data_IF_888874917811
#
_entry.id   IF_888874917811
#
_cell.length_a   1.000
_cell.length_b   1.000
_cell.length_c   1.000
_cell.angle_alpha   90.00
_cell.angle_beta   90.00
_cell.angle_gamma   90.00
#
_symmetry.space_group_name_H-M   'P 1'
#
loop_
_entity.id
_entity.type
_entity.pdbx_description
1 polymer ?
#
# COMPACT_ATOMS: atom_id res chain seq x y z
N UNK A 1 19.35 23.18 1.18
CA UNK A 1 20.08 21.75 0.90
C UNK A 1 18.63 20.59 -0.11
N UNK A 2 18.44 20.15 -0.91
CA UNK A 2 17.75 19.76 -1.13
C UNK A 2 17.27 17.89 -0.67
N UNK A 3 15.93 17.56 -1.15
CA UNK A 3 15.73 16.55 -0.03
C UNK A 3 15.68 15.30 -0.52
N UNK A 4 16.84 15.14 -1.83
CA UNK A 4 17.23 13.83 -2.51
C UNK A 4 18.21 14.19 -3.66
N UNK A 5 18.86 13.13 -3.86
CA UNK A 5 20.27 13.67 -4.63
C UNK A 5 20.14 13.45 -6.08
N UNK A 6 18.80 13.15 -6.33
CA UNK A 6 18.21 13.08 -7.93
C UNK A 6 17.45 14.34 -8.04
N UNK A 7 17.60 15.56 -6.93
CA UNK A 7 17.17 17.24 -7.53
C UNK A 7 18.65 17.81 -7.60
N UNK A 8 18.36 18.45 -8.58
CA UNK A 8 19.64 19.13 -8.54
C UNK A 8 19.03 20.61 -9.59
N UNK A 9 20.23 21.42 -9.77
CA UNK A 9 20.40 22.53 -10.38
C UNK A 9 21.03 22.29 -11.99
N UNK A 10 20.73 22.32 -12.96
CA UNK A 10 21.39 21.57 -14.17
C UNK A 10 22.64 23.02 -14.57
N UNK A 11 22.98 22.69 -15.66
CA UNK A 11 23.77 23.40 -16.61
C UNK A 11 23.42 24.88 -16.93
N UNK A 12 21.56 24.99 -17.07
CA UNK A 12 20.98 25.76 -17.52
C UNK A 12 20.78 26.93 -16.18
N UNK A 13 20.98 26.75 -15.20
CA UNK A 13 20.60 27.03 -13.71
C UNK A 13 18.68 26.68 -13.57
N UNK A 14 18.61 25.64 -14.31
CA UNK A 14 17.14 25.75 -13.66
C UNK A 14 17.30 24.33 -12.76
N UNK A 15 15.62 24.06 -12.08
CA UNK A 15 15.84 23.07 -11.35
C UNK A 15 15.25 21.45 -12.21
N UNK A 16 16.25 20.48 -11.98
CA UNK A 16 16.30 18.88 -12.92
C UNK A 16 16.08 18.15 -11.46
N UNK A 17 14.59 17.10 -11.82
CA UNK A 17 14.23 16.35 -11.16
C UNK A 17 14.20 15.29 -11.69
N UNK A 18 15.05 14.08 -10.97
CA UNK A 18 15.36 12.67 -11.88
C UNK A 18 16.31 13.09 -13.22
N UNK A 19 17.02 13.79 -13.34
CA UNK A 19 17.58 14.30 -14.66
C UNK A 19 16.76 15.11 -15.52
N UNK A 20 15.37 15.32 -15.39
CA UNK A 20 14.56 16.49 -16.12
C UNK A 20 14.71 17.16 -15.40
N UNK A 21 14.90 18.70 -16.82
CA UNK A 21 15.01 20.21 -16.26
C UNK A 21 13.36 20.27 -16.20
N UNK A 22 12.93 20.95 -15.37
CA UNK A 22 11.90 21.40 -14.45
C UNK A 22 10.97 22.39 -15.81
N UNK A 23 11.51 23.18 -16.36
CA UNK A 23 11.19 23.96 -17.60
C UNK A 23 10.66 23.44 -18.70
N UNK A 24 11.35 22.00 -19.40
CA UNK A 24 11.08 21.50 -20.13
C UNK A 24 9.66 20.70 -19.68
N UNK A 25 9.55 20.34 -18.28
CA UNK A 25 8.90 19.37 -18.31
C UNK A 25 7.20 20.19 -17.84
N UNK A 26 7.19 21.31 -17.23
CA UNK A 26 6.08 22.16 -17.50
C UNK A 26 5.54 22.97 -18.33
N UNK A 27 6.41 22.89 -19.46
CA UNK A 27 6.03 23.42 -21.36
C UNK A 27 5.81 22.13 -21.66
N UNK A 28 5.81 21.17 -21.50
CA UNK A 28 5.73 19.91 -22.07
C UNK A 28 4.21 19.58 -21.94
N UNK A 29 3.58 19.60 -20.07
CA UNK A 29 2.98 18.52 -19.47
C UNK A 29 1.63 19.80 -18.96
N UNK A 30 2.27 21.35 -18.91
CA UNK A 30 1.56 21.93 -18.67
C UNK A 30 1.89 21.86 -16.64
N UNK A 31 0.74 23.16 -16.00
CA UNK A 31 1.16 22.97 -14.57
C UNK A 31 -0.31 23.29 -13.86
N UNK A 32 -0.38 23.24 -12.47
CA UNK A 32 0.13 22.22 -11.88
C UNK A 32 0.30 20.51 -12.30
N UNK A 33 1.71 20.57 -12.18
CA UNK A 33 2.30 18.98 -12.40
C UNK A 33 2.80 18.04 -11.21
N UNK A 34 2.40 16.82 -10.79
CA UNK A 34 3.01 16.20 -9.69
C UNK A 34 4.72 15.74 -10.79
N UNK A 35 5.56 15.48 -10.49
CA UNK A 35 6.91 14.92 -11.08
C UNK A 35 6.80 13.89 -9.96
N UNK A 36 7.42 12.26 -10.03
CA UNK A 36 7.43 11.20 -9.31
C UNK A 36 8.75 10.56 -10.26
N UNK A 37 9.90 10.73 -9.14
CA UNK A 37 11.45 10.26 -9.73
C UNK A 37 11.20 8.78 -9.59
N UNK A 38 11.27 7.90 -10.64
CA UNK A 38 11.27 6.08 -10.39
C UNK A 38 12.44 5.64 -9.86
N UNK A 39 13.06 6.21 -10.06
CA UNK A 39 14.65 5.92 -9.45
C UNK A 39 14.41 6.06 -7.77
N UNK A 40 14.54 7.17 -7.45
CA UNK A 40 14.03 7.27 -6.13
C UNK A 40 12.90 5.94 -5.98
N UNK A 41 12.14 6.21 -6.04
CA UNK A 41 11.08 5.02 -5.62
C UNK A 41 11.57 3.62 -5.74
N UNK A 42 12.35 3.11 -6.57
CA UNK A 42 13.12 1.90 -6.77
C UNK A 42 13.86 2.04 -5.58
N UNK A 43 14.86 2.51 -5.77
CA UNK A 43 16.16 2.69 -4.32
C UNK A 43 15.48 2.57 -3.44
N UNK A 44 14.36 3.03 -2.84
CA UNK A 44 13.53 3.00 -1.70
C UNK A 44 12.50 1.94 -1.57
N UNK A 45 12.12 1.29 -2.32
CA UNK A 45 11.98 -0.11 -2.76
C UNK A 45 12.61 -1.56 -2.07
N UNK A 46 13.65 -1.03 -2.57
CA UNK A 46 15.06 -2.07 -2.79
C UNK A 46 15.85 -1.86 -1.13
N UNK A 47 15.86 -0.66 -0.49
CA UNK A 47 16.44 -0.60 0.63
C UNK A 47 16.05 -0.98 1.50
N UNK A 48 14.30 -1.12 1.72
CA UNK A 48 13.33 -2.20 2.31
C UNK A 48 13.64 -3.19 2.12
N UNK A 49 13.56 -4.14 1.11
CA UNK A 49 13.89 -5.51 0.42
C UNK A 49 15.21 -5.82 1.29
N UNK A 50 16.13 -5.25 0.84
CA UNK A 50 17.56 -5.72 1.07
C UNK A 50 17.68 -5.85 2.79
N UNK A 51 17.03 -5.02 3.24
CA UNK A 51 16.88 -5.02 4.59
C UNK A 51 16.41 -6.06 4.93
N UNK A 52 15.02 -6.84 5.11
CA UNK A 52 14.60 -7.77 5.09
C UNK A 52 15.44 -8.83 4.85
N UNK A 53 16.26 -9.07 3.47
CA UNK A 53 16.71 -10.36 3.19
C UNK A 53 18.55 -10.34 4.01
N UNK A 54 18.84 -8.68 4.22
CA UNK A 54 20.21 -8.67 4.88
C UNK A 54 20.06 -9.42 6.59
N UNK A 55 18.76 -9.07 7.32
CA UNK A 55 19.09 -9.31 8.94
C UNK A 55 17.50 -9.91 9.27
N UNK A 56 16.71 -10.22 8.41
CA UNK A 56 15.82 -11.07 8.74
C UNK A 56 15.67 -12.68 7.39
N UNK A 57 16.94 -12.75 6.67
CA UNK A 57 17.03 -14.08 6.32
C UNK A 57 15.77 -14.17 5.01
N UNK A 58 15.41 -12.45 4.56
CA UNK A 58 14.13 -13.40 3.61
C UNK A 58 12.91 -13.29 4.33
N UNK A 59 12.90 -13.87 5.52
CA UNK A 59 11.58 -14.67 5.95
C UNK A 59 10.51 -13.43 6.90
N UNK A 60 10.61 -12.54 5.38
CA UNK A 60 9.18 -11.01 5.09
C UNK A 60 9.16 -10.60 4.13
N UNK A 61 7.60 -10.12 3.98
CA UNK A 61 7.46 -9.33 2.59
C UNK A 61 7.15 -7.90 3.25
N UNK A 62 7.93 -7.09 2.46
CA UNK A 62 7.22 -5.76 2.65
C UNK A 62 6.43 -4.90 1.87
N UNK A 63 5.03 -4.61 2.20
CA UNK A 63 3.73 -4.30 1.42
C UNK A 63 3.99 -2.83 1.31
N UNK A 64 3.66 -2.31 0.10
CA UNK A 64 3.48 -1.40 -0.42
C UNK A 64 2.21 -0.41 0.27
N UNK A 65 2.13 0.89 0.77
CA UNK A 65 0.24 1.51 1.60
C UNK A 65 0.36 1.97 0.15
N UNK A 66 -1.03 1.66 -0.47
CA UNK A 66 -1.57 1.97 -1.83
C UNK A 66 -2.09 3.29 -1.51
N UNK A 67 -2.77 3.89 -0.03
CA UNK A 67 -3.71 4.81 0.14
C UNK A 67 -2.58 5.91 0.35
N UNK A 68 -1.27 6.05 -0.24
CA UNK A 68 -0.38 6.79 0.04
C UNK A 68 -0.38 7.25 -1.60
N UNK A 69 -0.23 6.24 -2.93
CA UNK A 69 -0.41 7.15 -3.90
C UNK A 69 -0.94 5.83 -4.83
N UNK A 70 -2.10 5.61 -5.08
CA UNK A 70 -2.76 4.43 -5.75
C UNK A 70 -2.46 4.69 -6.78
N UNK A 71 -1.44 4.63 -7.57
CA UNK A 71 -1.48 5.41 -9.39
C UNK A 71 -0.37 3.90 -9.98
N UNK A 72 -1.48 3.13 -11.18
CA UNK A 72 -0.87 2.09 -11.83
C UNK A 72 0.61 1.66 -12.34
N UNK A 73 1.15 2.53 -12.32
CA UNK A 73 2.49 3.06 -12.73
C UNK A 73 3.56 2.53 -11.13
N UNK A 74 3.00 3.08 -10.17
CA UNK A 74 4.02 3.26 -8.92
C UNK A 74 3.44 1.59 -8.34
N UNK A 75 2.43 0.96 -8.70
CA UNK A 75 2.05 -0.53 -8.90
C UNK A 75 3.19 -1.46 -9.22
N UNK A 76 2.76 -1.12 -10.16
CA UNK A 76 3.89 -1.99 -10.70
C UNK A 76 4.94 -1.70 -10.75
N UNK A 77 6.06 -0.71 -10.34
CA UNK A 77 7.26 -0.04 -9.82
C UNK A 77 7.01 -1.03 -8.38
N UNK A 78 6.37 -0.98 -7.58
CA UNK A 78 6.25 -1.82 -6.44
C UNK A 78 6.89 -3.18 -6.66
N UNK A 79 5.85 -4.07 -7.41
CA UNK A 79 5.63 -5.37 -7.97
C UNK A 79 7.05 -5.82 -8.53
N UNK A 80 7.31 -5.10 -9.61
CA UNK A 80 8.93 -5.48 -10.26
C UNK A 80 10.12 -5.17 -9.26
N UNK A 81 10.08 -4.40 -7.95
CA UNK A 81 10.63 -4.47 -7.13
C UNK A 81 10.53 -5.31 -5.75
N UNK A 82 9.71 -6.32 -5.82
CA UNK A 82 9.59 -7.18 -4.75
C UNK A 82 8.54 -7.39 -4.13
N UNK A 83 8.29 -6.09 -3.57
CA UNK A 83 6.98 -5.80 -3.08
C UNK A 83 5.81 -6.38 -3.04
N UNK A 84 4.80 -6.67 -1.81
CA UNK A 84 3.93 -6.91 -1.59
C UNK A 84 2.61 -5.60 -1.58
N UNK A 85 1.55 -5.41 -1.48
CA UNK A 85 0.84 -4.57 -1.68
C UNK A 85 -0.62 -4.28 -0.38
N UNK A 86 -0.65 -3.31 0.79
CA UNK A 86 -1.43 -3.05 1.15
C UNK A 86 -2.90 -2.10 0.67
N UNK A 87 -4.01 -2.66 0.99
CA UNK A 87 -4.97 -2.22 0.00
C UNK A 87 -6.09 -1.52 1.09
N UNK A 88 -6.70 -0.74 1.05
CA UNK A 88 -8.02 -0.46 2.11
C UNK A 88 -9.44 0.10 1.72
N UNK A 89 -9.19 0.09 0.41
CA UNK A 89 -10.38 0.32 -0.78
C UNK A 89 -10.81 -0.86 -1.86
N UNK A 90 -12.20 -0.69 -2.14
CA UNK A 90 -12.48 -1.33 -3.35
C UNK A 90 -11.47 -1.23 -4.64
N UNK A 91 -11.19 0.44 -4.89
CA UNK A 91 -10.71 1.29 -5.59
C UNK A 91 -9.47 1.23 -6.10
N UNK A 92 -8.75 0.67 -5.01
CA UNK A 92 -7.15 0.41 -4.66
C UNK A 92 -6.89 -0.56 -5.20
N UNK A 93 -7.99 -1.63 -4.34
CA UNK A 93 -7.75 -2.96 -5.04
C UNK A 93 -8.05 -3.51 -6.48
N UNK A 94 -9.21 -2.28 -7.19
CA UNK A 94 -9.25 -2.84 -8.68
C UNK A 94 -7.91 -2.01 -9.01
N UNK A 95 -7.30 -1.23 -8.77
CA UNK A 95 -6.52 -0.42 -9.34
C UNK A 95 -5.47 -1.34 -9.77
N UNK A 96 -5.13 -2.28 -8.58
CA UNK A 96 -4.03 -2.84 -8.20
C UNK A 96 -4.59 -4.68 -9.06
N UNK A 97 -5.80 -4.59 -9.24
CA UNK A 97 -5.77 -6.06 -10.28
C UNK A 97 -5.92 -5.33 -11.33
N UNK A 98 -6.03 -4.19 -11.90
CA UNK A 98 -5.86 -3.55 -13.60
C UNK A 98 -4.51 -3.39 -13.87
N UNK A 99 -3.55 -3.06 -12.87
CA UNK A 99 -2.26 -3.02 -13.32
C UNK A 99 -1.77 -3.94 -13.07
N UNK A 100 -2.28 -5.36 -13.06
CA UNK A 100 -1.51 -6.78 -13.07
C UNK A 100 -0.64 -6.87 -11.89
N UNK A 101 -1.03 -6.39 -10.82
CA UNK A 101 -0.76 -6.77 -9.39
C UNK A 101 -0.62 -8.45 -9.46
N UNK A 102 0.51 -9.05 -8.49
CA UNK A 102 -0.29 -10.43 -7.87
C UNK A 102 -0.93 -10.54 -7.08
N UNK A 103 -1.91 -10.54 -6.78
CA UNK A 103 -3.38 -10.95 -6.02
C UNK A 103 -2.90 -11.58 -4.76
N UNK A 104 -2.17 -12.35 -5.19
CA UNK A 104 -1.96 -13.66 -3.99
C UNK A 104 -1.00 -12.60 -2.96
N UNK A 105 -0.57 -11.67 -3.32
CA UNK A 105 0.52 -10.69 -2.60
C UNK A 105 -0.08 -9.42 -1.89
N UNK A 106 -1.16 -9.52 -1.96
CA UNK A 106 -2.11 -8.09 -1.88
C UNK A 106 -2.73 -8.50 -0.35
N UNK A 107 -2.98 -7.56 0.45
CA UNK A 107 -3.26 -7.52 1.79
C UNK A 107 -4.25 -6.39 1.78
N UNK A 108 -5.61 -6.76 1.99
CA UNK A 108 -7.10 -6.04 1.93
C UNK A 108 -7.14 -5.57 2.99
N UNK A 109 -6.88 -4.44 4.17
CA UNK A 109 -7.00 -3.70 5.21
C UNK A 109 -8.56 -2.56 4.99
N UNK A 110 -8.73 -1.97 6.12
CA UNK A 110 -10.15 -1.25 6.03
C UNK A 110 -11.02 -1.97 6.94
N UNK A 111 -11.44 -0.59 8.04
CA UNK A 111 -12.46 -0.80 8.97
C UNK A 111 -13.88 -1.05 8.73
N UNK A 112 -14.25 -0.95 7.34
CA UNK A 112 -15.50 -1.14 6.83
C UNK A 112 -16.01 -1.47 5.44
N UNK A 113 -15.20 -2.90 5.24
CA UNK A 113 -15.42 -3.75 3.80
C UNK A 113 -16.87 -3.65 3.39
N UNK A 114 -17.34 -3.22 2.46
CA UNK A 114 -18.93 -3.58 1.91
C UNK A 114 -18.49 -4.78 1.44
N UNK A 115 -20.11 -5.78 1.22
CA UNK A 115 -19.93 -7.07 0.99
C UNK A 115 -19.64 -7.20 -0.52
N UNK A 116 -19.84 -6.15 -1.34
CA UNK A 116 -19.37 -6.36 -2.86
C UNK A 116 -17.52 -5.69 -3.08
N UNK A 117 -17.30 -5.37 -1.98
CA UNK A 117 -15.54 -5.42 -2.21
C UNK A 117 -15.13 -7.01 -1.69
N UNK A 118 -15.59 -7.09 -0.49
CA UNK A 118 -15.27 -8.56 -0.37
C UNK A 118 -15.86 -9.75 -1.18
N UNK A 119 -16.62 -9.54 -2.00
CA UNK A 119 -16.94 -10.18 -3.18
C UNK A 119 -15.93 -10.21 -4.44
N UNK A 120 -15.49 -9.00 -4.58
CA UNK A 120 -14.50 -8.40 -5.50
C UNK A 120 -12.94 -9.01 -5.29
N UNK A 121 -12.68 -8.96 -3.72
CA UNK A 121 -11.47 -9.23 -3.67
C UNK A 121 -11.13 -10.68 -3.42
N UNK A 122 -12.40 -11.43 -2.89
CA UNK A 122 -12.19 -13.24 -3.29
C UNK A 122 -12.30 -13.31 -4.76
N UNK A 123 -13.09 -12.74 -5.93
CA UNK A 123 -12.66 -13.43 -7.04
C UNK A 123 -11.70 -12.83 -7.63
N UNK A 124 -11.02 -11.67 -7.16
CA UNK A 124 -9.42 -11.33 -7.76
C UNK A 124 -8.65 -12.74 -6.95
N UNK A 125 -8.95 -13.19 -6.15
CA UNK A 125 -7.74 -14.38 -5.46
C UNK A 125 -6.99 -13.51 -4.28
N UNK A 126 -7.26 -12.52 -3.24
CA UNK A 126 -6.68 -11.38 -2.65
C UNK A 126 -5.73 -12.51 -1.96
N UNK A 127 -4.22 -12.31 -1.77
CA UNK A 127 -3.82 -13.41 -0.30
C UNK A 127 -3.89 -13.38 0.26
N UNK A 128 -4.43 -12.17 1.26
CA UNK A 128 -4.97 -11.82 3.09
C UNK A 128 -5.95 -10.82 3.07
N UNK A 129 -7.11 -11.09 4.01
CA UNK A 129 -8.25 -10.36 4.82
C UNK A 129 -7.40 -9.92 5.83
N UNK A 130 -7.31 -8.89 6.36
CA UNK A 130 -7.04 -7.97 7.37
C UNK A 130 -8.07 -7.41 8.20
N UNK A 131 -8.80 -8.76 8.53
CA UNK A 131 -10.39 -8.19 9.79
C UNK A 131 -10.17 -7.54 10.59
N UNK A 132 -11.06 -6.95 10.82
CA UNK A 132 -11.02 -5.86 11.18
C UNK A 132 -12.59 -5.94 12.80
N UNK A 133 -13.38 -6.69 12.40
CA UNK A 133 -14.36 -6.91 13.35
C UNK A 133 -15.09 -8.44 12.92
N UNK A 134 -15.98 -8.81 14.28
CA UNK A 134 -16.71 -10.47 14.12
C UNK A 134 -17.27 -10.04 12.77
N UNK A 135 -18.50 -9.09 12.44
CA UNK A 135 -19.25 -8.67 11.51
C UNK A 135 -18.81 -9.07 10.07
N UNK A 136 -17.35 -8.48 9.50
CA UNK A 136 -16.85 -8.62 8.92
C UNK A 136 -16.26 -9.93 8.51
N UNK A 137 -15.94 -10.31 9.29
CA UNK A 137 -15.41 -12.26 9.25
C UNK A 137 -16.43 -12.85 9.02
N UNK A 138 -17.92 -12.52 9.57
CA UNK A 138 -19.11 -13.70 9.47
C UNK A 138 -19.49 -13.55 7.90
N UNK A 139 -19.46 -12.21 7.75
CA UNK A 139 -19.54 -11.67 5.93
C UNK A 139 -18.83 -12.49 5.05
N UNK A 140 -17.47 -12.27 5.34
CA UNK A 140 -16.37 -12.93 4.61
C UNK A 140 -16.46 -14.48 4.00
N UNK A 141 -17.00 -15.26 5.37
CA UNK A 141 -16.91 -16.97 5.68
C UNK A 141 -18.17 -17.19 5.24
N UNK A 142 -18.81 -16.44 5.04
CA UNK A 142 -20.55 -17.20 4.01
C UNK A 142 -20.29 -16.59 2.61
N UNK A 143 -19.32 -15.52 2.17
CA UNK A 143 -19.02 -15.32 0.74
C UNK A 143 -18.14 -16.44 0.49
N UNK A 144 -17.38 -16.60 1.27
CA UNK A 144 -16.07 -17.24 0.58
C UNK A 144 -16.89 -18.75 0.09
N UNK A 145 -17.73 -19.21 1.24
CA UNK A 145 -18.48 -20.70 1.27
C UNK A 145 -19.47 -20.42 0.09
N UNK A 146 -20.20 -19.22 -0.26
CA UNK A 146 -21.31 -19.78 -1.55
C UNK A 146 -20.18 -19.43 -3.20
N UNK A 147 -18.67 -19.26 -2.82
CA UNK A 147 -17.64 -19.04 -3.83
C UNK A 147 -17.09 -20.31 -4.10
N UNK A 148 -17.12 -21.42 -2.92
CA UNK A 148 -16.40 -22.54 -3.54
C UNK A 148 -14.88 -22.14 -2.60
N UNK A 149 -14.93 -20.93 -2.35
CA UNK A 149 -13.29 -20.63 -2.05
C UNK A 149 -12.93 -20.12 -0.47
N UNK A 150 -11.18 -20.39 -0.09
CA UNK A 150 -11.34 -20.34 1.33
C UNK A 150 -10.29 -18.95 1.04
N UNK A 151 -10.75 -17.99 2.10
CA UNK A 151 -10.08 -16.67 2.71
C UNK A 151 -9.00 -17.77 3.63
N UNK A 152 -7.51 -16.77 3.43
CA UNK A 152 -6.87 -16.57 4.51
C UNK A 152 -7.53 -14.96 4.75
N UNK A 153 -7.09 -14.90 6.45
CA UNK A 153 -7.57 -13.83 7.10
C UNK A 153 -6.50 -13.50 8.17
N UNK A 154 -5.96 -12.29 8.70
CA UNK A 154 -5.77 -11.79 9.67
C UNK A 154 -6.59 -11.33 10.52
N UNK A 155 -6.52 -11.32 11.90
CA UNK A 155 -7.14 -10.66 12.81
C UNK A 155 -6.39 -8.76 13.22
N UNK A 156 -7.18 -7.83 12.85
CA UNK A 156 -6.29 -6.77 13.21
C UNK A 156 -6.65 -6.23 15.03
N UNK A 157 -5.59 -6.50 16.03
CA UNK A 157 -5.97 -6.24 17.14
C UNK A 157 -5.52 -4.94 17.53
N UNK A 158 -6.40 -4.82 18.78
CA UNK A 158 -5.76 -3.15 19.47
C UNK A 158 -5.33 -3.88 20.44
N UNK A 159 -4.04 -3.06 20.33
CA UNK A 159 -3.29 -4.32 22.11
C UNK A 159 -3.51 -3.15 23.14
N UNK A 160 -4.52 -2.14 23.25
CA UNK A 160 -4.17 -0.85 24.29
C UNK A 160 -3.15 -0.14 24.58
N UNK A 161 -2.15 -0.33 23.63
CA UNK A 161 -0.50 0.44 24.15
C UNK A 161 -0.77 1.78 23.47
N UNK A 162 -0.56 2.52 23.93
CA UNK A 162 0.26 4.28 24.30
C UNK A 162 0.93 4.18 23.29
N UNK A 163 1.08 4.08 21.79
CA UNK A 163 2.04 4.72 20.44
C UNK A 163 2.67 6.58 21.14
N UNK A 164 3.60 6.50 21.33
CA UNK A 164 4.05 7.99 21.03
C UNK A 164 3.73 8.71 20.21
N UNK A 165 2.61 8.67 19.64
CA UNK A 165 2.38 9.23 18.31
C UNK A 165 1.25 10.38 18.13
N UNK A 166 1.25 11.27 17.23
CA UNK A 166 0.81 12.46 17.68
C UNK A 166 -1.07 12.14 18.04
N UNK A 167 -2.13 12.81 18.44
CA UNK A 167 -2.92 12.33 18.68
C UNK A 167 -4.40 11.89 17.54
N UNK A 168 -3.84 12.61 17.05
CA UNK A 168 -4.97 12.13 15.50
C UNK A 168 -4.86 10.88 14.60
N UNK A 169 -3.56 10.30 15.14
CA UNK A 169 -3.04 9.33 14.36
C UNK A 169 -2.88 7.79 15.43
N UNK A 170 -3.33 8.44 16.67
CA UNK A 170 -2.98 6.81 17.02
C UNK A 170 -4.52 6.02 17.33
N UNK A 171 -3.75 4.67 16.65
CA UNK A 171 -4.89 3.26 16.17
C UNK A 171 -5.17 2.19 17.26
N UNK A 172 -3.78 2.35 18.19
CA UNK A 172 -3.53 1.42 19.31
C UNK A 172 -4.42 1.47 20.29
N UNK A 173 -5.29 2.45 20.55
CA UNK A 173 -6.18 2.12 21.69
C UNK A 173 -7.18 2.02 21.61
N UNK A 174 -7.80 1.23 22.98
CA UNK A 174 -9.11 0.50 23.18
C UNK A 174 -10.03 1.12 22.53
N UNK A 175 -10.24 1.96 22.78
CA UNK A 175 -11.38 3.08 22.31
C UNK A 175 -11.22 3.45 20.50
N UNK A 176 -9.98 2.93 19.55
CA UNK A 176 -9.60 3.46 18.42
C UNK A 176 -11.21 2.55 17.72
N UNK A 177 -11.20 3.21 16.51
CA UNK A 177 -12.41 2.20 15.43
C UNK A 177 -11.54 1.13 14.93
N UNK A 178 -10.56 0.77 14.58
CA UNK A 178 -10.08 -0.17 14.40
C UNK A 178 -9.80 -1.18 15.35
N UNK A 179 -9.77 -2.41 14.52
CA UNK A 179 -9.73 -4.07 15.14
C UNK A 179 -10.46 -4.37 16.22
N UNK A 180 -9.94 -5.74 16.94
CA UNK A 180 -10.78 -6.16 18.15
C UNK A 180 -10.07 -5.83 19.20
N UNK A 181 -10.57 -5.76 21.02
CA UNK A 181 -9.80 -5.84 21.72
C UNK A 181 -9.58 -7.25 21.98
N UNK A 182 -8.06 -7.41 22.80
CA UNK A 182 -7.22 -8.51 23.59
C UNK A 182 -8.44 -8.54 24.72
N UNK A 183 -9.39 -9.50 25.17
CA UNK A 183 -10.13 -9.64 26.28
C UNK A 183 -10.64 -10.77 26.15
#
# INVERSE_FOLDING_TARGET
MFVSNHINVNEKNHLSIGGCDSLDLAKKFGTPLYVLDEAVIRENCRRYVDSVNKFYNGNGMILYASKALCAGGVLKIANEEGLGLDVVSGGELYTAHKAGFPMEKVYFHGNNKSEDELRMALDFGVGRFVVDNEQELSALSRLAKEKGKTASVLFRIKPGVDAHTHDFIRTGQIDSKFGVALE
#
